data_IF_884586541764
#
_entry.id   IF_884586541764
#
_cell.length_a   1.000
_cell.length_b   1.000
_cell.length_c   1.000
_cell.angle_alpha   90.00
_cell.angle_beta   90.00
_cell.angle_gamma   90.00
#
_symmetry.space_group_name_H-M   'P 1'
#
loop_
_entity.id
_entity.type
_entity.pdbx_description
1 polymer ?
#
# COMPACT_ATOMS: atom_id res chain seq x y z
N UNK A 1 -6.72 -0.83 9.88
CA UNK A 1 -6.84 -2.12 9.21
C UNK A 1 -6.02 -2.13 7.77
N UNK A 2 -6.70 -1.15 6.84
CA UNK A 2 -5.72 -1.31 5.13
C UNK A 2 -4.41 -1.47 5.55
N UNK A 3 -3.42 -0.55 6.43
CA UNK A 3 -2.29 -0.52 6.16
C UNK A 3 -1.82 -1.68 6.91
N UNK A 4 -2.49 -2.84 7.91
CA UNK A 4 -1.76 -3.76 7.85
C UNK A 4 -2.65 -4.79 7.51
N UNK A 5 -3.38 -5.19 6.55
CA UNK A 5 -3.79 -6.13 5.36
C UNK A 5 -2.57 -6.04 4.60
N UNK A 6 -2.32 -4.76 4.08
CA UNK A 6 -1.36 -4.33 2.99
C UNK A 6 0.17 -4.97 3.56
N UNK A 7 0.09 -4.77 5.16
CA UNK A 7 1.81 -5.47 5.44
C UNK A 7 1.88 -6.59 5.86
N UNK A 8 0.76 -7.43 6.44
CA UNK A 8 0.29 -8.67 6.15
C UNK A 8 0.58 -9.48 5.38
N UNK A 9 0.11 -8.96 3.72
CA UNK A 9 0.79 -9.55 2.67
C UNK A 9 1.94 -9.60 2.15
N UNK A 10 2.67 -8.62 2.93
CA UNK A 10 4.21 -8.23 2.48
C UNK A 10 5.21 -9.29 3.08
N UNK A 11 4.64 -9.83 4.47
CA UNK A 11 4.92 -10.46 5.70
C UNK A 11 5.12 -11.84 5.02
N UNK A 12 4.12 -12.08 4.16
CA UNK A 12 3.27 -13.34 4.13
C UNK A 12 4.45 -13.89 2.56
N UNK A 13 4.93 -13.02 1.86
CA UNK A 13 5.77 -13.08 0.70
C UNK A 13 7.21 -12.99 1.61
N UNK A 14 7.59 -13.07 2.47
CA UNK A 14 8.75 -12.63 2.94
C UNK A 14 9.72 -11.23 2.53
N UNK A 15 8.88 -10.56 2.60
CA UNK A 15 9.37 -9.23 1.67
C UNK A 15 9.92 -8.23 2.71
N UNK A 16 11.50 -7.83 2.74
CA UNK A 16 11.72 -6.74 3.75
C UNK A 16 10.68 -5.64 3.51
N UNK A 17 10.36 -5.12 4.65
CA UNK A 17 9.42 -3.94 4.00
C UNK A 17 9.01 -3.22 5.51
N UNK A 18 8.74 -2.00 4.74
CA UNK A 18 8.69 -0.44 6.41
C UNK A 18 7.63 -0.04 5.95
N UNK A 19 6.45 0.68 7.48
CA UNK A 19 5.96 2.00 7.57
C UNK A 19 6.15 2.68 7.14
N UNK A 20 5.86 3.58 6.57
CA UNK A 20 6.32 4.91 6.35
C UNK A 20 5.31 6.14 6.05
N UNK A 21 5.01 6.91 7.72
CA UNK A 21 3.73 8.14 7.94
C UNK A 21 4.42 9.71 7.13
N UNK A 22 4.31 9.85 6.17
CA UNK A 22 4.51 10.85 5.30
C UNK A 22 4.08 12.43 5.55
N UNK A 23 5.43 12.90 5.65
CA UNK A 23 5.20 14.72 5.90
C UNK A 23 4.54 15.05 5.29
N UNK A 24 3.69 16.53 5.52
CA UNK A 24 2.85 17.20 4.80
C UNK A 24 3.06 17.41 3.11
N UNK A 25 4.86 17.36 3.41
CA UNK A 25 5.57 18.12 1.73
C UNK A 25 5.33 17.09 0.52
N UNK A 26 5.19 15.81 1.08
CA UNK A 26 4.63 14.18 -0.08
C UNK A 26 3.26 14.41 0.13
N UNK A 27 2.79 14.88 0.67
CA UNK A 27 1.16 14.46 1.04
C UNK A 27 0.35 14.86 -0.64
N UNK A 28 -0.17 13.76 -0.95
CA UNK A 28 -1.16 14.93 -2.27
C UNK A 28 -2.73 15.91 -2.00
N UNK A 29 -2.61 16.69 -2.54
CA UNK A 29 -3.34 17.57 -2.57
C UNK A 29 -4.72 17.45 -1.54
N UNK A 30 -5.62 16.22 -2.21
CA UNK A 30 -6.30 15.41 -1.36
C UNK A 30 -6.43 14.78 0.17
N UNK A 31 -5.13 14.54 0.72
CA UNK A 31 -4.93 13.97 1.33
C UNK A 31 -5.01 14.34 2.75
N UNK A 32 -5.71 14.30 3.75
CA UNK A 32 -5.72 14.79 5.03
C UNK A 32 -3.87 13.50 5.99
N UNK A 33 -3.92 12.57 5.83
CA UNK A 33 -3.10 11.42 5.70
C UNK A 33 -2.78 10.58 5.41
N UNK A 34 -1.32 10.52 5.03
CA UNK A 34 -1.42 9.22 3.94
C UNK A 34 -0.07 8.28 4.84
N UNK A 35 -0.49 6.89 4.79
CA UNK A 35 0.32 6.05 5.16
C UNK A 35 1.15 5.07 3.99
N UNK A 36 2.33 4.85 3.63
CA UNK A 36 3.42 4.32 2.55
C UNK A 36 3.78 2.95 3.41
N UNK A 37 3.56 1.69 2.05
CA UNK A 37 4.41 0.63 2.66
C UNK A 37 5.73 0.60 1.54
N UNK A 38 6.83 0.29 2.02
CA UNK A 38 7.84 0.28 1.38
C UNK A 38 8.18 -0.90 1.27
N UNK A 39 8.83 -1.30 0.46
CA UNK A 39 9.56 -3.20 0.06
C UNK A 39 10.94 -2.43 -0.22
N UNK A 40 12.26 -3.73 -0.19
CA UNK A 40 13.51 -3.02 -0.23
C UNK A 40 13.81 -3.66 -1.52
N UNK A 41 14.64 -3.07 -1.89
CA UNK A 41 14.87 -3.47 -3.07
C UNK A 41 16.20 -3.22 -3.64
N UNK A 42 17.23 -4.39 -3.56
CA UNK A 42 18.52 -5.25 -3.20
C UNK A 42 19.35 -4.21 -4.37
N UNK A 43 19.33 -4.35 -5.89
CA UNK A 43 20.10 -3.72 -6.99
C UNK A 43 19.75 -2.20 -6.65
N UNK A 44 18.44 -1.06 -6.05
CA UNK A 44 19.10 -0.20 -5.76
C UNK A 44 19.72 0.28 -4.01
N UNK A 45 19.72 -0.34 -3.34
CA UNK A 45 20.07 -0.33 -2.05
C UNK A 45 19.02 0.67 -1.39
N UNK A 46 17.59 0.68 -1.23
CA UNK A 46 16.62 1.33 -0.81
C UNK A 46 15.33 0.57 -0.83
N UNK A 47 14.51 1.27 -0.10
CA UNK A 47 12.98 1.08 0.35
C UNK A 47 12.45 2.08 -1.19
N UNK A 48 11.04 1.03 -1.85
CA UNK A 48 10.58 2.12 -2.40
C UNK A 48 8.91 1.55 -2.21
N UNK A 49 8.13 2.60 -2.46
CA UNK A 49 6.82 2.62 -2.27
C UNK A 49 6.23 1.43 -2.81
N UNK A 50 4.96 0.86 -2.46
CA UNK A 50 4.68 -0.56 -2.53
C UNK A 50 3.02 -0.60 -2.46
N UNK A 51 3.03 0.23 -1.59
CA UNK A 51 1.36 0.49 -1.24
C UNK A 51 1.41 2.08 -1.07
N UNK A 52 0.23 2.59 -0.88
CA UNK A 52 -0.08 4.25 -0.82
C UNK A 52 -1.40 4.11 0.21
N UNK A 53 -1.77 4.72 1.32
CA UNK A 53 -2.94 4.55 1.89
C UNK A 53 -3.22 5.70 2.55
N UNK A 54 -4.06 6.57 1.93
CA UNK A 54 -4.83 7.84 2.30
C UNK A 54 -5.75 7.75 3.12
N UNK A 55 -6.02 8.70 3.83
CA UNK A 55 -7.45 9.45 4.36
C UNK A 55 -7.53 10.50 3.85
N UNK A 56 -8.89 10.42 3.26
CA UNK A 56 -8.54 12.09 2.05
C UNK A 56 -9.89 12.69 2.89
N UNK A 57 -10.39 12.34 4.01
CA UNK A 57 -11.44 13.16 4.98
C UNK A 57 -12.88 13.08 3.92
N UNK A 58 -13.42 14.23 3.84
CA UNK A 58 -14.50 14.78 3.19
C UNK A 58 -14.46 15.04 1.52
N UNK A 59 -13.12 15.12 1.35
CA UNK A 59 -12.63 15.72 0.01
C UNK A 59 -13.31 14.92 -1.47
N UNK A 60 -13.63 13.53 -1.39
CA UNK A 60 -14.49 12.66 -2.55
C UNK A 60 -15.75 12.67 -2.16
N UNK A 61 -16.09 12.62 -0.63
CA UNK A 61 -17.68 12.72 -0.37
C UNK A 61 -18.25 14.37 -1.14
N UNK A 62 -17.31 15.22 -1.03
CA UNK A 62 -17.64 16.74 -1.29
C UNK A 62 -18.09 16.80 -3.02
N UNK A 63 -17.34 15.83 -3.74
CA UNK A 63 -17.59 15.73 -5.26
C UNK A 63 -18.78 14.60 -5.11
N UNK A 64 -18.46 13.77 -4.96
CA UNK A 64 -19.26 12.77 -5.22
C UNK A 64 -20.63 12.98 -4.38
N UNK A 65 -20.68 13.69 -3.81
CA UNK A 65 -22.25 13.92 -2.94
C UNK A 65 -22.71 12.71 -2.31
N UNK A 66 -21.64 12.40 -1.46
CA UNK A 66 -22.10 10.66 -0.41
C UNK A 66 -21.92 11.34 0.72
N UNK A 67 -23.58 11.62 1.25
CA UNK A 67 -23.81 11.71 2.41
C UNK A 67 -23.94 10.71 3.68
N UNK A 68 -24.05 11.04 4.77
CA UNK A 68 -24.89 10.05 5.62
C UNK A 68 -26.35 10.60 6.69
N UNK A 69 -27.30 9.82 6.81
CA UNK A 69 -27.88 10.43 7.88
C UNK A 69 -26.83 10.49 9.26
N UNK A 70 -27.05 12.01 9.97
CA UNK A 70 -27.04 12.04 11.84
C UNK A 70 -28.17 12.76 12.61
N UNK A 71 -28.96 11.59 12.80
CA UNK A 71 -30.25 11.94 13.18
C UNK A 71 -31.39 12.54 12.26
N UNK A 72 -31.11 13.73 12.16
CA UNK A 72 -32.22 15.04 11.76
C UNK A 72 -31.06 15.86 10.37
N UNK A 73 -30.17 15.27 10.51
CA UNK A 73 -28.78 16.27 9.52
C UNK A 73 -28.16 15.55 8.73
N UNK A 74 -27.98 15.90 7.47
CA UNK A 74 -27.08 14.83 6.48
C UNK A 74 -25.56 15.47 6.56
N UNK A 75 -24.60 14.51 6.55
CA UNK A 75 -23.50 14.98 6.70
C UNK A 75 -22.37 13.94 5.59
N UNK A 76 -21.46 14.57 5.01
CA UNK A 76 -20.60 14.07 4.38
C UNK A 76 -20.00 13.58 5.01
N UNK A 77 -19.46 11.94 4.67
CA UNK A 77 -18.50 10.92 4.94
C UNK A 77 -16.90 10.93 4.62
N UNK A 78 -16.11 10.71 5.77
CA UNK A 78 -15.35 10.54 4.81
C UNK A 78 -14.35 9.23 4.65
N UNK A 79 -13.82 9.27 3.32
CA UNK A 79 -13.37 7.97 2.66
C UNK A 79 -11.65 7.66 2.86
N UNK A 80 -11.21 6.58 2.21
CA UNK A 80 -10.40 6.27 2.85
C UNK A 80 -9.90 5.51 1.30
N UNK A 81 -8.73 5.21 1.17
CA UNK A 81 -8.20 4.77 -0.27
C UNK A 81 -6.93 4.33 -0.28
N UNK A 82 -6.50 3.12 -0.96
CA UNK A 82 -5.32 2.38 -0.82
C UNK A 82 -5.09 1.26 -2.18
N UNK A 83 -4.39 1.54 -2.39
CA UNK A 83 -3.23 -0.21 -3.31
C UNK A 83 -3.47 -1.24 -2.45
N UNK A 84 -3.98 -2.41 -2.64
CA UNK A 84 -3.31 -3.28 -1.73
C UNK A 84 -2.14 -3.58 -1.64
N UNK A 85 -1.04 -3.90 -3.26
CA UNK A 85 -0.04 -3.82 -3.45
C UNK A 85 0.01 -3.54 -4.90
N UNK A 86 1.29 -2.78 -5.34
CA UNK A 86 1.78 -2.32 -6.97
C UNK A 86 2.24 -3.80 -7.48
N UNK A 87 1.45 -4.28 -8.42
CA UNK A 87 1.84 -5.66 -9.03
C UNK A 87 3.08 -5.93 -9.79
N UNK A 88 3.54 -4.89 -10.42
CA UNK A 88 4.52 -4.97 -11.23
C UNK A 88 5.52 -4.63 -9.96
N UNK A 89 5.97 -3.97 -8.99
CA UNK A 89 7.06 -3.63 -8.18
C UNK A 89 6.83 -4.99 -7.10
N UNK A 90 5.41 -5.54 -6.97
CA UNK A 90 5.91 -6.82 -6.19
C UNK A 90 6.24 -7.57 -7.00
N UNK A 91 6.56 -7.71 -8.28
CA UNK A 91 6.94 -8.95 -9.06
C UNK A 91 8.57 -8.27 -9.07
N UNK A 92 8.92 -7.50 -9.57
CA UNK A 92 10.58 -7.25 -9.59
C UNK A 92 11.03 -7.11 -7.85
N UNK A 93 10.28 -7.24 -6.48
CA UNK A 93 10.45 -6.97 -5.57
C UNK A 93 11.14 -8.53 -5.07
N UNK A 94 9.95 -9.36 -5.48
CA UNK A 94 9.96 -11.26 -5.30
C UNK A 94 11.57 -11.44 -5.99
N UNK A 95 11.52 -10.77 -7.55
CA UNK A 95 12.45 -11.23 -8.32
C UNK A 95 14.13 -11.31 -7.36
N UNK A 96 13.96 -9.64 -7.39
CA UNK A 96 15.32 -9.28 -6.90
C UNK A 96 15.37 -9.90 -5.35
N UNK A 97 15.05 -10.03 -4.25
CA UNK A 97 14.91 -10.92 -3.43
C UNK A 97 15.31 -11.89 -3.37
N UNK A 98 14.86 -12.63 -3.91
CA UNK A 98 14.73 -14.55 -3.96
C UNK A 98 15.70 -15.04 -5.12
N UNK A 99 16.32 -14.01 -5.89
CA UNK A 99 17.29 -14.50 -6.95
C UNK A 99 17.93 -15.38 -6.60
N UNK A 100 18.86 -16.44 -7.28
CA UNK A 100 19.77 -17.12 -6.72
C UNK A 100 20.81 -16.70 -8.04
N UNK A 101 22.32 -17.10 -7.52
CA UNK A 101 23.28 -17.04 -8.07
C UNK A 101 23.55 -17.55 -10.19
N UNK A 102 22.77 -18.18 -9.67
CA UNK A 102 22.17 -19.17 -11.28
C UNK A 102 21.48 -18.26 -12.17
N UNK A 103 21.21 -17.30 -11.37
CA UNK A 103 19.68 -16.61 -12.09
C UNK A 103 18.39 -17.37 -11.91
N UNK A 104 18.22 -18.36 -11.03
CA UNK A 104 17.02 -18.56 -10.97
C UNK A 104 16.14 -17.98 -9.61
N UNK A 105 14.78 -17.85 -9.19
CA UNK A 105 14.13 -16.97 -8.64
C UNK A 105 13.49 -18.56 -7.54
N UNK A 106 13.60 -18.15 -6.42
CA UNK A 106 12.69 -18.84 -5.23
C UNK A 106 11.55 -18.39 -5.25
N UNK A 107 10.27 -18.99 -5.63
CA UNK A 107 9.03 -18.41 -5.31
C UNK A 107 8.39 -18.59 -4.09
N UNK A 108 8.06 -17.84 -3.31
CA UNK A 108 7.59 -17.38 -1.87
C UNK A 108 6.43 -18.49 -1.56
N UNK A 109 6.33 -19.28 -1.02
CA UNK A 109 5.58 -20.67 -0.55
C UNK A 109 3.83 -20.46 -0.59
N UNK A 110 3.65 -18.98 -0.30
CA UNK A 110 2.22 -18.78 -0.22
C UNK A 110 1.65 -18.73 -1.76
N UNK A 111 2.31 -18.57 -2.57
CA UNK A 111 2.41 -18.31 -4.19
C UNK A 111 2.08 -19.97 -4.44
N UNK A 112 2.64 -20.79 -4.12
CA UNK A 112 2.55 -22.17 -4.76
C UNK A 112 1.69 -22.69 -5.10
N UNK A 113 0.17 -22.54 -4.44
CA UNK A 113 -1.00 -22.80 -4.75
C UNK A 113 -1.46 -22.22 -5.80
N UNK A 114 -0.96 -21.45 -6.43
CA UNK A 114 -1.42 -20.15 -7.21
C UNK A 114 -0.38 -20.81 -8.94
N UNK A 115 0.45 -21.94 -9.18
CA UNK A 115 1.38 -21.87 -9.87
C UNK A 115 0.88 -23.90 -10.58
#
# INVERSE_FOLDING_TARGET
EMVKTASDLLTSLNLPHRVLNLCTGDLGFSAGKTIDLEVWIPSQNKYREISSISNVRDFQARRGKIRYKDGKKNRLVHTLNGSSLAVGRTLVAIMENFQNEDGTVVIPKVLHKYL
#
